data_IF_935719867019
#
_entry.id   IF_935719867019
#
_cell.length_a   1.000
_cell.length_b   1.000
_cell.length_c   1.000
_cell.angle_alpha   90.00
_cell.angle_beta   90.00
_cell.angle_gamma   90.00
#
_symmetry.space_group_name_H-M   'P 1'
#
loop_
_entity.id
_entity.type
_entity.pdbx_description
1 polymer ?
#
# COMPACT_ATOMS: atom_id res chain seq x y z
N UNK A 1 42.26 74.76 -33.91
CA UNK A 1 42.26 73.76 -33.45
C UNK A 1 43.59 74.00 -32.44
N UNK A 2 43.33 74.10 -31.13
CA UNK A 2 44.57 74.00 -30.04
C UNK A 2 44.64 73.05 -29.63
N UNK A 3 46.51 72.44 -29.74
CA UNK A 3 47.51 71.12 -29.76
C UNK A 3 46.75 70.68 -27.96
N UNK A 4 46.70 69.48 -27.98
CA UNK A 4 46.21 68.25 -26.86
C UNK A 4 47.90 68.46 -26.30
N UNK A 5 47.88 69.61 -25.31
CA UNK A 5 48.72 69.06 -24.43
C UNK A 5 48.34 67.97 -23.64
N UNK A 6 49.71 66.83 -23.82
CA UNK A 6 49.23 65.45 -23.00
C UNK A 6 49.69 65.55 -22.06
N UNK A 7 49.06 66.13 -20.95
CA UNK A 7 48.98 66.38 -19.39
C UNK A 7 49.48 64.27 -19.16
N UNK A 8 50.82 64.56 -19.27
CA UNK A 8 51.40 63.11 -18.42
C UNK A 8 50.56 63.27 -16.78
N UNK A 9 50.22 62.37 -16.93
CA UNK A 9 49.92 62.29 -15.05
C UNK A 9 51.60 62.48 -14.46
N UNK A 10 51.39 63.02 -13.32
CA UNK A 10 53.04 63.11 -12.64
C UNK A 10 53.04 61.58 -12.14
N UNK A 11 54.15 61.31 -11.77
CA UNK A 11 55.07 59.95 -11.54
C UNK A 11 55.82 60.20 -10.22
N UNK A 12 55.63 59.02 -9.28
CA UNK A 12 56.81 59.06 -8.32
C UNK A 12 57.96 59.22 -8.69
N UNK A 13 58.74 59.89 -8.30
CA UNK A 13 60.18 60.30 -8.64
C UNK A 13 60.76 59.62 -7.46
N UNK A 14 61.36 59.15 -7.70
CA UNK A 14 62.70 58.20 -6.92
C UNK A 14 64.23 58.16 -6.91
N UNK A 15 64.84 59.52 -6.43
CA UNK A 15 66.44 59.52 -7.28
C UNK A 15 67.19 58.71 -6.29
N UNK A 16 67.94 57.99 -6.47
CA UNK A 16 69.33 57.44 -5.58
C UNK A 16 70.26 58.23 -5.34
N UNK A 17 70.58 57.88 -3.81
CA UNK A 17 71.52 58.74 -3.23
C UNK A 17 72.81 59.16 -3.87
N UNK A 18 73.78 58.69 -5.01
CA UNK A 18 74.25 59.04 -6.16
C UNK A 18 73.63 59.91 -6.73
N UNK A 19 72.31 60.12 -7.37
CA UNK A 19 72.11 60.93 -8.18
C UNK A 19 71.76 62.55 -7.38
N UNK A 20 71.68 61.96 -6.24
CA UNK A 20 71.25 63.16 -5.40
C UNK A 20 72.40 64.10 -5.27
N UNK A 21 73.65 63.38 -5.28
CA UNK A 21 74.79 64.34 -5.13
C UNK A 21 75.70 65.13 -6.46
N UNK A 22 75.24 64.51 -7.38
CA UNK A 22 75.26 64.75 -8.85
C UNK A 22 74.32 66.30 -10.12
N UNK A 23 73.13 65.87 -9.36
CA UNK A 23 71.80 66.42 -9.60
C UNK A 23 72.51 68.45 -9.78
N UNK A 24 71.93 68.58 -10.79
CA UNK A 24 71.68 69.73 -11.07
C UNK A 24 70.34 70.53 -10.30
N UNK A 25 70.33 71.63 -9.95
CA UNK A 25 69.53 72.92 -9.36
C UNK A 25 68.31 72.77 -9.95
N UNK A 26 68.44 73.21 -11.04
CA UNK A 26 67.19 73.23 -11.96
C UNK A 26 66.72 71.60 -11.78
N UNK A 27 67.12 70.75 -12.15
CA UNK A 27 66.47 69.12 -12.04
C UNK A 27 65.95 68.70 -11.30
N UNK A 28 66.60 69.38 -10.01
CA UNK A 28 65.76 69.16 -8.67
C UNK A 28 64.71 69.68 -8.66
N UNK A 29 64.71 70.67 -8.95
CA UNK A 29 63.40 71.90 -8.38
C UNK A 29 62.20 71.19 -9.10
N UNK A 30 62.60 71.05 -10.99
CA UNK A 30 61.89 70.10 -11.90
C UNK A 30 61.36 68.66 -10.83
N UNK A 31 62.13 67.89 -10.58
CA UNK A 31 62.08 66.57 -9.87
C UNK A 31 60.79 66.75 -8.15
N UNK A 32 61.45 68.13 -7.49
CA UNK A 32 60.35 68.36 -6.58
C UNK A 32 58.88 68.84 -6.98
N UNK A 33 58.69 69.27 -8.19
CA UNK A 33 57.19 70.13 -8.12
C UNK A 33 56.75 69.06 -9.04
N UNK A 34 57.10 68.02 -9.71
CA UNK A 34 56.52 66.42 -10.28
C UNK A 34 56.02 65.73 -9.31
N UNK A 35 56.77 65.52 -8.15
CA UNK A 35 56.39 65.06 -6.51
C UNK A 35 55.30 65.35 -6.09
N UNK A 36 55.44 66.93 -5.89
CA UNK A 36 54.34 67.42 -5.40
C UNK A 36 53.46 67.20 -6.00
N UNK A 37 53.35 67.17 -6.89
CA UNK A 37 51.62 67.10 -7.97
C UNK A 37 51.24 65.82 -7.97
N UNK A 38 52.38 65.00 -7.94
CA UNK A 38 52.14 63.58 -7.95
C UNK A 38 51.35 63.07 -6.51
N UNK A 39 51.91 64.01 -5.60
CA UNK A 39 51.49 64.13 -3.58
C UNK A 39 49.71 64.16 -3.82
N UNK A 40 49.72 65.33 -4.40
CA UNK A 40 48.35 66.03 -4.86
C UNK A 40 47.51 65.38 -5.54
N UNK A 41 47.22 64.80 -6.52
CA UNK A 41 47.29 63.97 -6.60
C UNK A 41 46.46 62.41 -6.38
N UNK A 42 47.75 62.35 -5.08
CA UNK A 42 47.34 60.83 -4.08
C UNK A 42 46.10 61.00 -3.22
N UNK A 43 46.50 62.64 -2.47
CA UNK A 43 45.56 63.09 -1.92
C UNK A 43 44.46 63.42 -2.11
N UNK A 44 44.07 63.95 -3.11
CA UNK A 44 42.58 64.35 -3.90
C UNK A 44 41.75 63.06 -4.47
N UNK A 45 42.76 61.80 -4.17
CA UNK A 45 42.54 60.79 -4.73
C UNK A 45 41.68 59.86 -3.73
N UNK A 46 43.18 59.70 -2.69
CA UNK A 46 42.38 59.24 -1.20
C UNK A 46 41.68 59.64 -0.84
N UNK A 47 41.22 61.21 -0.63
CA UNK A 47 39.61 61.60 0.14
C UNK A 47 38.49 61.64 -1.08
N UNK A 48 38.96 61.66 -2.05
CA UNK A 48 37.36 61.03 -2.69
C UNK A 48 37.10 59.93 -2.56
N UNK A 49 38.37 59.12 -2.50
CA UNK A 49 37.78 57.47 -1.91
C UNK A 49 37.38 57.06 -0.46
N UNK A 50 37.70 58.20 0.42
CA UNK A 50 37.27 58.01 1.25
C UNK A 50 35.60 58.62 1.61
N UNK A 51 35.48 59.97 0.76
CA UNK A 51 34.13 60.39 0.42
C UNK A 51 33.07 59.07 0.12
N UNK A 52 33.91 58.53 -0.32
CA UNK A 52 32.73 57.25 -1.71
C UNK A 52 32.49 56.32 -0.30
N UNK A 53 33.66 55.70 0.30
CA UNK A 53 33.27 54.93 1.60
C UNK A 53 32.42 55.65 2.43
N UNK A 54 32.36 56.38 3.03
CA UNK A 54 31.61 57.24 3.36
C UNK A 54 30.27 57.14 3.04
N UNK A 55 29.78 57.28 1.93
CA UNK A 55 28.39 57.27 1.14
C UNK A 55 28.25 56.04 1.06
N UNK A 56 28.66 54.91 0.79
CA UNK A 56 28.73 53.28 0.64
C UNK A 56 28.32 53.05 1.96
N UNK A 57 28.69 53.13 2.77
CA UNK A 57 28.59 52.30 4.35
C UNK A 57 27.20 53.66 4.77
N UNK A 58 26.93 54.88 4.56
CA UNK A 58 25.61 55.17 4.65
C UNK A 58 24.08 54.32 4.08
N UNK A 59 24.59 54.35 2.70
CA UNK A 59 23.73 53.67 1.85
C UNK A 59 23.45 52.10 2.39
N UNK A 60 24.68 51.46 2.90
CA UNK A 60 24.31 50.31 3.48
C UNK A 60 23.25 50.31 4.59
N UNK A 61 23.98 51.23 5.45
CA UNK A 61 22.99 51.28 7.10
C UNK A 61 21.42 51.23 6.58
N UNK A 62 21.35 52.20 5.86
CA UNK A 62 20.17 52.73 5.08
C UNK A 62 19.60 51.71 4.34
N UNK A 63 19.71 50.84 3.25
CA UNK A 63 19.34 49.35 3.27
C UNK A 63 19.47 48.38 4.52
N UNK A 64 19.88 48.11 5.44
CA UNK A 64 19.90 47.26 6.35
C UNK A 64 18.77 48.16 7.35
N UNK A 65 18.41 49.04 7.58
CA UNK A 65 17.92 49.65 8.45
C UNK A 65 16.63 49.26 7.49
N UNK A 66 16.06 49.78 6.17
CA UNK A 66 15.27 48.74 5.46
C UNK A 66 14.69 47.63 5.49
N UNK A 67 15.76 46.79 5.09
CA UNK A 67 15.52 45.23 5.42
C UNK A 67 14.81 44.74 6.64
N UNK A 68 15.59 45.10 7.61
CA UNK A 68 14.54 44.92 9.12
C UNK A 68 13.58 45.29 9.24
N UNK A 69 12.91 46.49 8.96
CA UNK A 69 11.79 46.98 9.18
C UNK A 69 11.15 45.93 8.25
N UNK A 70 11.51 45.79 6.72
CA UNK A 70 10.45 44.94 5.52
C UNK A 70 10.28 43.62 6.83
N UNK A 71 10.99 42.74 6.87
CA UNK A 71 10.81 41.31 7.71
C UNK A 71 10.39 41.37 9.16
N UNK A 72 10.44 43.02 9.75
CA UNK A 72 9.42 42.45 11.02
C UNK A 72 7.99 43.07 10.70
N UNK A 73 7.61 43.73 9.27
CA UNK A 73 6.35 43.88 8.66
C UNK A 73 5.94 42.72 8.45
N UNK A 74 6.99 42.06 7.97
CA UNK A 74 6.50 40.57 6.99
C UNK A 74 5.99 39.19 8.03
N UNK A 75 6.98 39.45 9.13
CA UNK A 75 6.73 38.53 10.40
C UNK A 75 4.84 38.90 11.16
N UNK A 76 5.06 40.21 11.89
CA UNK A 76 3.47 40.73 11.45
C UNK A 76 2.47 40.49 10.81
N UNK A 77 2.01 40.36 9.64
CA UNK A 77 1.63 39.88 8.41
C UNK A 77 1.41 38.47 8.49
N UNK A 78 2.10 37.68 8.76
CA UNK A 78 2.37 36.08 8.88
C UNK A 78 1.45 35.58 10.17
N UNK A 79 1.11 36.42 10.95
CA UNK A 79 0.76 35.86 12.23
C UNK A 79 -0.39 36.52 11.98
N UNK A 80 -0.96 37.59 11.46
CA UNK A 80 -2.15 37.78 11.62
C UNK A 80 -3.27 37.15 10.62
N UNK A 81 -2.25 36.41 9.39
CA UNK A 81 -2.75 35.74 8.46
C UNK A 81 -3.18 34.66 9.29
N UNK A 82 -2.19 33.92 9.72
CA UNK A 82 -2.76 32.43 10.51
C UNK A 82 -3.64 32.73 11.86
N UNK A 83 -3.47 34.03 12.20
CA UNK A 83 -5.15 34.00 13.01
C UNK A 83 -6.12 34.22 12.11
N UNK A 84 -6.07 34.83 10.99
CA UNK A 84 -7.10 34.44 10.09
C UNK A 84 -7.84 33.03 9.66
N UNK A 85 -6.56 32.67 9.45
CA UNK A 85 -6.98 31.37 8.75
C UNK A 85 -7.36 30.32 9.74
N UNK A 86 -7.62 30.86 11.22
CA UNK A 86 -7.64 29.86 12.13
C UNK A 86 -9.40 30.20 12.52
N UNK A 87 -9.36 31.36 12.18
CA UNK A 87 -10.87 31.73 12.31
C UNK A 87 -11.72 31.60 11.48
N UNK A 88 -11.24 31.42 10.07
CA UNK A 88 -12.19 30.85 8.82
C UNK A 88 -12.63 29.47 9.20
N UNK A 89 -11.26 28.40 9.39
CA UNK A 89 -11.34 27.53 10.01
C UNK A 89 -12.33 27.06 11.63
N UNK A 90 -12.28 27.42 12.42
CA UNK A 90 -13.39 27.62 13.06
C UNK A 90 -15.00 28.05 12.55
N UNK A 91 -14.89 28.81 11.95
CA UNK A 91 -16.30 28.78 11.48
C UNK A 91 -16.34 27.98 10.32
N UNK A 92 -16.03 27.25 9.47
CA UNK A 92 -16.10 25.80 8.63
C UNK A 92 -16.24 25.28 9.75
N UNK A 93 -16.16 24.61 10.87
CA UNK A 93 -16.38 23.33 11.91
C UNK A 93 -18.27 24.03 12.20
N UNK A 94 -18.03 25.17 12.85
CA UNK A 94 -19.16 25.96 13.39
C UNK A 94 -20.50 25.85 12.38
N UNK A 95 -20.50 25.59 10.98
CA UNK A 95 -21.17 25.64 10.02
C UNK A 95 -21.27 24.00 9.51
N UNK A 96 -20.44 22.98 9.44
CA UNK A 96 -20.71 21.55 9.53
C UNK A 96 -21.14 21.13 10.87
N UNK A 97 -21.01 21.84 11.87
CA UNK A 97 -21.83 21.17 13.13
C UNK A 97 -23.31 21.80 12.86
N UNK A 98 -23.85 23.11 12.57
CA UNK A 98 -24.91 23.29 12.16
C UNK A 98 -25.81 22.47 10.69
N UNK A 99 -24.82 22.20 10.03
CA UNK A 99 -25.61 20.98 9.12
C UNK A 99 -25.68 19.74 10.03
N UNK A 100 -25.28 18.90 10.70
CA UNK A 100 -25.36 18.42 10.71
C UNK A 100 -26.17 18.13 12.19
N UNK A 101 -26.60 19.21 12.88
CA UNK A 101 -27.68 19.24 13.65
C UNK A 101 -28.94 19.75 13.30
N UNK A 102 -28.82 20.18 11.21
CA UNK A 102 -30.12 20.89 10.78
C UNK A 102 -30.32 19.11 10.65
N UNK A 103 -29.71 18.40 9.71
CA UNK A 103 -30.19 17.39 9.13
C UNK A 103 -30.98 16.29 10.50
N UNK A 104 -30.60 16.19 11.70
CA UNK A 104 -31.00 15.68 12.85
C UNK A 104 -32.27 16.11 13.33
N UNK A 105 -32.47 17.95 13.22
CA UNK A 105 -33.27 19.00 13.55
C UNK A 105 -34.60 18.42 12.53
N UNK A 106 -34.42 18.51 11.20
CA UNK A 106 -35.76 18.21 9.99
C UNK A 106 -36.09 17.05 10.84
N UNK A 107 -36.04 16.04 11.05
CA UNK A 107 -36.71 14.54 11.47
C UNK A 107 -37.62 14.67 12.57
N UNK A 108 -36.55 15.38 13.93
CA UNK A 108 -36.86 15.45 14.83
C UNK A 108 -38.13 16.64 15.08
N UNK A 109 -38.16 17.86 13.98
CA UNK A 109 -39.09 19.11 13.74
C UNK A 109 -40.50 17.97 13.75
N UNK A 110 -40.06 17.72 12.40
CA UNK A 110 -41.72 16.57 11.93
C UNK A 110 -41.89 15.84 12.72
N UNK A 111 -41.43 15.24 13.83
CA UNK A 111 -41.78 14.64 14.82
C UNK A 111 -42.57 15.19 16.05
N UNK A 112 -42.32 16.48 15.85
CA UNK A 112 -42.38 17.06 17.13
C UNK A 112 -43.35 18.43 17.00
N UNK A 113 -43.67 18.58 15.51
CA UNK A 113 -44.73 19.40 14.49
C UNK A 113 -46.10 18.48 14.97
N UNK A 114 -45.84 17.07 14.93
CA UNK A 114 -46.95 16.24 15.03
C UNK A 114 -47.21 16.20 16.48
N UNK A 115 -48.30 16.36 16.98
CA UNK A 115 -49.30 15.84 18.19
C UNK A 115 -48.37 14.68 18.78
N UNK A 116 -48.39 14.29 19.93
CA UNK A 116 -47.41 13.36 20.68
C UNK A 116 -48.17 12.08 20.15
N UNK A 117 -49.47 12.37 20.24
CA UNK A 117 -50.75 11.16 20.55
C UNK A 117 -50.86 10.42 18.70
N UNK A 118 -51.24 11.65 17.70
CA UNK A 118 -51.26 11.53 16.21
C UNK A 118 -49.70 11.14 15.98
N UNK A 119 -49.15 11.49 16.35
CA UNK A 119 -47.59 10.25 15.37
C UNK A 119 -47.49 8.95 15.79
N UNK A 120 -48.04 8.96 17.20
CA UNK A 120 -47.74 7.29 17.94
C UNK A 120 -48.90 6.83 16.86
N UNK A 121 -50.19 7.29 16.51
CA UNK A 121 -51.18 6.75 16.09
C UNK A 121 -50.82 6.07 14.11
N UNK A 122 -49.93 7.57 14.29
CA UNK A 122 -49.44 7.19 12.38
C UNK A 122 -48.13 6.09 12.42
N UNK A 123 -47.98 6.04 13.47
CA UNK A 123 -46.18 5.16 13.42
C UNK A 123 -47.13 3.80 13.72
N UNK A 124 -48.42 3.17 14.22
CA UNK A 124 -49.07 2.48 14.52
C UNK A 124 -49.43 1.99 13.43
N UNK A 125 -50.32 3.09 12.76
CA UNK A 125 -50.99 2.38 11.20
C UNK A 125 -50.49 2.25 10.48
N UNK A 126 -48.39 3.02 10.25
CA UNK A 126 -47.82 2.74 9.38
C UNK A 126 -47.12 1.01 9.46
N UNK A 127 -47.12 0.72 10.81
CA UNK A 127 -46.71 -0.65 10.84
C UNK A 127 -47.87 -1.64 10.88
N UNK A 128 -49.00 -1.64 11.00
CA UNK A 128 -49.96 -2.17 10.70
C UNK A 128 -50.26 -2.53 9.28
N UNK A 129 -50.41 -1.37 8.27
CA UNK A 129 -50.25 -1.19 6.96
C UNK A 129 -49.23 -1.72 6.56
N UNK A 130 -47.62 -2.14 6.57
CA UNK A 130 -46.61 -2.89 6.72
C UNK A 130 -46.99 -4.30 6.68
N UNK A 131 -47.38 -4.95 8.08
CA UNK A 131 -47.50 -6.24 8.18
C UNK A 131 -48.52 -6.68 7.51
N UNK A 132 -50.04 -5.75 6.87
CA UNK A 132 -51.02 -6.63 6.73
C UNK A 132 -50.16 -6.60 4.93
N UNK A 133 -49.59 -5.71 4.65
CA UNK A 133 -49.04 -5.83 3.27
C UNK A 133 -48.18 -6.95 3.01
N UNK A 134 -47.60 -7.34 3.75
CA UNK A 134 -46.61 -8.66 4.01
C UNK A 134 -47.46 -9.67 4.08
N UNK A 135 -48.23 -9.69 4.61
CA UNK A 135 -49.29 -11.24 5.24
C UNK A 135 -49.98 -11.23 3.51
N UNK A 136 -50.73 -9.99 2.88
CA UNK A 136 -51.20 -10.03 1.47
C UNK A 136 -50.44 -11.16 0.66
N UNK A 137 -49.15 -10.32 0.38
CA UNK A 137 -48.15 -11.34 -0.45
C UNK A 137 -47.79 -12.32 -0.13
N UNK A 138 -48.00 -12.93 1.17
CA UNK A 138 -47.75 -14.34 1.62
C UNK A 138 -48.41 -15.14 1.29
N UNK A 139 -49.98 -14.77 1.79
CA UNK A 139 -51.26 -15.51 1.23
C UNK A 139 -51.10 -15.39 0.23
N UNK A 140 -51.02 -14.56 -1.07
CA UNK A 140 -51.13 -14.73 -2.15
C UNK A 140 -50.31 -15.49 -2.97
N UNK A 141 -48.80 -15.03 -2.14
CA UNK A 141 -48.29 -16.66 -2.91
C UNK A 141 -48.43 -17.95 -2.66
N UNK A 142 -49.32 -18.17 -1.40
CA UNK A 142 -49.15 -19.90 -0.93
C UNK A 142 -51.00 -19.93 -1.46
N UNK A 143 -51.88 -19.18 -2.36
CA UNK A 143 -52.78 -19.49 -3.51
C UNK A 143 -52.29 -19.31 -4.88
N UNK A 144 -51.28 -18.64 -5.21
CA UNK A 144 -50.57 -18.77 -6.23
C UNK A 144 -49.86 -20.34 -5.91
N UNK A 145 -48.98 -21.18 -5.02
CA UNK A 145 -48.81 -22.23 -5.06
C UNK A 145 -50.11 -23.53 -4.89
N UNK A 146 -51.30 -23.24 -4.31
CA UNK A 146 -52.46 -23.70 -4.26
C UNK A 146 -52.86 -23.91 -5.67
N UNK A 147 -52.45 -22.87 -6.30
CA UNK A 147 -53.31 -23.17 -7.77
C UNK A 147 -51.82 -23.64 -8.88
N UNK A 148 -51.20 -24.15 -8.56
CA UNK A 148 -49.88 -24.85 -8.74
C UNK A 148 -50.81 -25.97 -9.48
N UNK A 149 -50.40 -26.21 -10.40
CA UNK A 149 -51.56 -27.46 -11.76
C UNK A 149 -50.07 -28.25 -12.55
N UNK A 150 -49.97 -29.38 -12.42
CA UNK A 150 -49.11 -30.08 -13.12
C UNK A 150 -49.25 -29.50 -14.83
N UNK A 151 -50.51 -29.53 -15.01
CA UNK A 151 -50.85 -29.34 -16.46
C UNK A 151 -50.37 -27.97 -16.60
N UNK A 152 -50.05 -26.62 -15.94
CA UNK A 152 -50.01 -25.27 -16.47
C UNK A 152 -48.43 -25.53 -16.69
N UNK A 153 -47.96 -24.16 -17.81
CA UNK A 153 -47.16 -24.01 -18.29
C UNK A 153 -46.00 -24.11 -17.37
N UNK A 154 -45.56 -23.24 -16.33
CA UNK A 154 -44.78 -23.51 -15.51
C UNK A 154 -44.94 -24.84 -14.76
N UNK A 155 -45.95 -25.05 -14.31
CA UNK A 155 -45.82 -26.72 -13.96
C UNK A 155 -45.18 -28.05 -14.84
N UNK A 156 -45.92 -28.05 -16.06
CA UNK A 156 -45.28 -28.48 -16.64
C UNK A 156 -43.40 -28.56 -16.57
N UNK A 157 -43.08 -27.16 -16.87
CA UNK A 157 -41.53 -26.91 -16.99
C UNK A 157 -41.05 -27.20 -15.25
N UNK A 158 -41.26 -27.11 -14.46
CA UNK A 158 -41.14 -27.43 -13.04
C UNK A 158 -40.97 -29.10 -13.26
N UNK A 159 -41.74 -29.55 -13.65
CA UNK A 159 -41.95 -31.55 -13.22
C UNK A 159 -40.76 -31.93 -14.77
N UNK A 160 -40.93 -31.21 -15.65
CA UNK A 160 -39.45 -31.77 -16.82
C UNK A 160 -38.47 -31.53 -16.24
N UNK A 161 -38.38 -30.35 -15.25
CA UNK A 161 -36.77 -30.34 -14.84
C UNK A 161 -36.72 -31.24 -13.38
N UNK A 162 -37.28 -31.58 -12.78
CA UNK A 162 -37.32 -32.40 -11.74
C UNK A 162 -37.46 -34.03 -12.52
N UNK A 163 -37.43 -34.68 -13.49
CA UNK A 163 -37.77 -35.52 -14.23
C UNK A 163 -36.27 -35.44 -14.81
N UNK A 164 -35.63 -34.51 -15.28
CA UNK A 164 -33.93 -34.48 -15.52
C UNK A 164 -33.12 -34.28 -14.29
N UNK A 165 -33.82 -33.86 -13.12
CA UNK A 165 -32.80 -33.87 -12.14
C UNK A 165 -32.60 -35.26 -11.67
N UNK A 166 -33.93 -36.13 -11.58
CA UNK A 166 -33.87 -37.53 -11.14
C UNK A 166 -33.19 -38.35 -12.03
N UNK A 167 -33.47 -38.13 -13.44
CA UNK A 167 -32.27 -39.23 -14.61
C UNK A 167 -31.16 -38.95 -13.95
N UNK A 168 -30.58 -37.53 -14.30
CA UNK A 168 -29.19 -37.46 -13.49
C UNK A 168 -28.58 -38.10 -12.43
N UNK A 169 -29.99 -37.75 -11.21
CA UNK A 169 -29.08 -38.35 -9.90
C UNK A 169 -29.19 -39.98 -10.45
N UNK A 170 -30.25 -41.29 -11.30
CA UNK A 170 -30.34 -42.26 -11.54
C UNK A 170 -28.87 -42.40 -12.48
N UNK A 171 -28.44 -41.29 -13.63
CA UNK A 171 -26.90 -41.88 -13.72
C UNK A 171 -25.82 -41.66 -13.10
N UNK A 172 -25.45 -41.03 -12.19
CA UNK A 172 -24.93 -40.44 -11.16
C UNK A 172 -24.66 -41.69 -10.49
N UNK A 173 -25.95 -42.44 -9.76
CA UNK A 173 -25.52 -43.77 -9.75
C UNK A 173 -25.18 -44.69 -9.80
N UNK A 174 -25.51 -45.02 -11.28
CA UNK A 174 -25.04 -46.05 -12.25
C UNK A 174 -23.10 -45.45 -12.24
N UNK A 175 -22.74 -44.16 -12.72
CA UNK A 175 -21.55 -43.93 -12.62
C UNK A 175 -20.81 -44.30 -11.08
N UNK A 176 -21.24 -43.68 -10.19
CA UNK A 176 -20.66 -44.48 -8.50
C UNK A 176 -20.66 -45.59 -8.63
N UNK A 177 -21.88 -46.83 -9.58
CA UNK A 177 -21.66 -47.97 -8.92
C UNK A 177 -20.50 -48.90 -10.44
N UNK A 178 -20.52 -48.43 -11.45
CA UNK A 178 -19.67 -48.92 -12.59
C UNK A 178 -18.31 -48.97 -12.69
N UNK A 179 -18.10 -47.27 -12.43
CA UNK A 179 -16.80 -47.25 -12.70
C UNK A 179 -15.72 -47.62 -11.52
N UNK A 180 -15.20 -47.22 -10.56
CA UNK A 180 -14.63 -47.12 -9.67
C UNK A 180 -14.32 -47.98 -8.44
N UNK A 181 -16.41 -48.58 -7.97
CA UNK A 181 -16.10 -49.70 -7.39
C UNK A 181 -16.22 -51.11 -8.33
N UNK A 182 -16.78 -51.15 -9.86
CA UNK A 182 -16.30 -52.52 -9.92
C UNK A 182 -14.37 -52.85 -10.60
N UNK A 183 -13.83 -51.77 -10.62
CA UNK A 183 -12.39 -52.56 -10.74
C UNK A 183 -11.89 -52.63 -9.60
N UNK A 184 -11.82 -51.74 -8.39
CA UNK A 184 -11.63 -52.31 -7.12
C UNK A 184 -11.93 -53.59 -6.69
N UNK A 185 -13.13 -54.05 -6.91
CA UNK A 185 -13.70 -55.94 -6.68
C UNK A 185 -13.11 -56.53 -7.79
N UNK A 186 -12.73 -56.03 -8.90
CA UNK A 186 -11.94 -56.48 -9.72
C UNK A 186 -10.38 -57.13 -8.50
N UNK A 187 -10.04 -55.99 -8.84
CA UNK A 187 -8.65 -55.86 -8.26
C UNK A 187 -8.59 -56.70 -6.98
N UNK A 188 -9.19 -56.35 -6.19
CA UNK A 188 -9.79 -57.77 -4.84
C UNK A 188 -10.09 -58.62 -5.08
N UNK A 189 -10.89 -59.30 -6.37
CA UNK A 189 -11.00 -60.30 -6.18
C UNK A 189 -9.37 -61.47 -6.83
N UNK A 190 -9.28 -60.50 -7.74
CA UNK A 190 -7.63 -60.72 -8.11
C UNK A 190 -6.72 -61.63 -7.21
N UNK A 191 -6.72 -60.49 -6.24
CA UNK A 191 -5.39 -60.12 -4.96
C UNK A 191 -6.41 -61.54 -4.34
N UNK A 192 -7.05 -61.66 -3.78
CA UNK A 192 -7.80 -63.30 -2.91
C UNK A 192 -6.94 -64.84 -3.91
N UNK A 193 -7.75 -64.73 -5.02
CA UNK A 193 -6.86 -65.93 -5.87
C UNK A 193 -5.73 -65.93 -5.71
N UNK A 194 -4.90 -64.94 -6.03
CA UNK A 194 -3.23 -65.41 -5.68
C UNK A 194 -3.05 -65.72 -4.07
N UNK A 195 -3.65 -65.31 -3.38
CA UNK A 195 -3.27 -65.02 -2.02
C UNK A 195 -3.62 -66.97 -1.64
N UNK A 196 -4.49 -67.28 -2.37
CA UNK A 196 -4.72 -68.68 -1.83
C UNK A 196 -4.17 -69.83 -2.97
N UNK A 197 -3.62 -69.63 -4.21
CA UNK A 197 -2.82 -69.88 -5.01
C UNK A 197 -1.28 -69.93 -3.76
N UNK A 198 -0.61 -69.17 -3.71
CA UNK A 198 0.20 -69.01 -2.68
C UNK A 198 -0.03 -69.82 -1.27
N UNK A 199 -0.84 -69.94 -0.63
CA UNK A 199 -1.13 -70.79 0.61
C UNK A 199 -1.43 -72.30 -0.12
N UNK A 200 -1.70 -72.72 -1.04
CA UNK A 200 -1.52 -73.46 -1.61
C UNK A 200 -0.27 -74.45 -1.97
N UNK A 201 0.43 -73.50 -3.09
CA UNK A 201 1.65 -73.42 -2.77
C UNK A 201 2.55 -73.74 -1.77
N UNK A 202 2.39 -72.78 -0.77
CA UNK A 202 3.45 -73.05 0.31
C UNK A 202 2.43 -74.79 1.35
N UNK A 203 0.97 -75.03 1.09
CA UNK A 203 1.27 -76.13 1.63
C UNK A 203 1.64 -77.14 0.85
N UNK A 204 1.17 -76.88 -0.44
CA UNK A 204 2.47 -78.33 -0.94
C UNK A 204 3.80 -78.06 -0.50
N UNK A 205 4.74 -77.59 -0.79
CA UNK A 205 6.16 -77.09 -0.10
C UNK A 205 6.09 -78.02 1.67
N UNK A 206 5.06 -77.43 2.39
CA UNK A 206 5.50 -78.12 3.44
C UNK A 206 5.34 -79.43 3.38
N UNK A 207 4.46 -80.34 3.25
CA UNK A 207 3.91 -81.49 2.87
C UNK A 207 5.27 -82.28 2.03
N UNK A 208 5.78 -81.40 0.97
CA UNK A 208 6.99 -82.30 0.71
C UNK A 208 8.03 -82.02 1.91
N UNK A 209 8.09 -80.96 2.20
CA UNK A 209 9.44 -81.44 3.50
C UNK A 209 8.94 -82.26 4.36
N UNK A 210 7.55 -82.51 5.38
CA UNK A 210 7.10 -83.37 6.37
C UNK A 210 7.48 -85.01 5.45
N UNK A 211 7.16 -85.45 4.04
CA UNK A 211 7.64 -86.40 3.79
C UNK A 211 8.77 -86.62 3.39
N UNK A 212 10.08 -85.88 3.30
CA UNK A 212 11.03 -85.71 3.77
C UNK A 212 11.85 -86.34 4.60
N UNK A 213 10.88 -85.25 5.56
CA UNK A 213 11.79 -85.30 7.12
C UNK A 213 11.09 -87.39 7.38
N UNK A 214 9.71 -87.35 7.35
CA UNK A 214 9.75 -88.71 7.71
C UNK A 214 10.31 -90.19 6.52
N UNK A 215 10.76 -89.82 5.63
CA UNK A 215 11.53 -90.80 5.02
C UNK A 215 12.65 -90.68 5.50
N UNK A 216 13.37 -89.85 5.76
CA UNK A 216 15.11 -89.70 6.47
C UNK A 216 14.74 -90.25 7.88
N UNK A 217 13.54 -89.86 8.46
CA UNK A 217 13.61 -90.93 9.60
C UNK A 217 13.71 -92.21 9.45
N UNK A 218 12.78 -92.66 8.79
CA UNK A 218 12.83 -94.39 8.66
C UNK A 218 14.44 -94.50 7.79
N UNK A 219 15.39 -93.87 6.52
CA UNK A 219 16.52 -94.34 6.66
C UNK A 219 17.32 -94.79 7.82
N UNK A 220 16.95 -93.65 8.63
CA UNK A 220 18.20 -93.48 9.98
C UNK A 220 17.85 -94.85 10.81
N UNK A 221 16.58 -95.22 10.90
CA UNK A 221 16.28 -96.24 11.69
C UNK A 221 16.41 -97.65 11.02
N UNK A 222 16.39 -98.08 10.05
CA UNK A 222 17.04 -98.76 9.58
C UNK A 222 18.32 -98.63 8.97
N UNK A 223 19.08 -97.80 9.12
CA UNK A 223 20.28 -97.84 9.22
C UNK A 223 21.16 -98.32 11.00
N UNK A 224 20.17 -97.85 11.77
CA UNK A 224 20.56 -97.67 13.01
C UNK A 224 20.19 -99.70 13.45
N UNK A 225 18.93 -100.11 13.29
CA UNK A 225 19.07 -101.54 13.14
C UNK A 225 19.89 -102.05 12.42
N UNK A 226 20.59 -102.02 11.41
CA UNK A 226 21.03 -102.88 10.87
C UNK A 226 22.91 -102.87 11.33
N UNK A 227 23.15 -101.37 11.45
CA UNK A 227 24.35 -101.76 12.87
C UNK A 227 24.19 -102.39 13.99
N UNK A 228 22.64 -102.32 14.89
CA UNK A 228 22.58 -102.90 15.98
C UNK A 228 22.65 -104.59 15.57
N UNK A 229 22.21 -104.55 14.41
CA UNK A 229 22.61 -106.19 13.91
C UNK A 229 23.69 -106.83 13.39
N UNK A 230 24.47 -106.14 13.47
CA UNK A 230 26.04 -106.60 12.84
C UNK A 230 26.66 -106.27 14.07
N UNK A 231 26.42 -105.81 15.13
CA UNK A 231 27.38 -106.06 16.56
C UNK A 231 26.99 -106.80 17.49
N UNK A 232 25.97 -108.30 17.06
CA UNK A 232 25.90 -109.26 17.64
C UNK A 232 26.15 -110.31 17.21
#
# INVERSE_FOLDING_TARGET
MPSAVINRLPRRIKLSEQQLETISLEDLIHSWREQDLYIDILESQTAAQEADIASLRESEERMRQQHLESTHREKVLVRRLATKEQEMQEYASQIAEFKAGQTAGQTALRSALLDPAVNLLLQRLRAELLETRTRLEETQNELSAWKFTPDSNTGKRLMAKCRLLYQENEELGRMISSGRLAKLEGELALQKSFSDEVKKSQSEYWLFCLMFEHSLHLSFQLVIQRTELGKN
#
